data_IF_849429542455
#
_entry.id   IF_849429542455
#
_cell.length_a   1.000
_cell.length_b   1.000
_cell.length_c   1.000
_cell.angle_alpha   90.00
_cell.angle_beta   90.00
_cell.angle_gamma   90.00
#
_symmetry.space_group_name_H-M   'P 1'
#
loop_
_entity.id
_entity.type
_entity.pdbx_description
1 polymer ?
#
# COMPACT_ATOMS: atom_id res chain seq x y z
N UNK A 1 45.63 -6.93 -52.48
CA UNK A 1 44.71 -6.33 -52.09
C UNK A 1 43.32 -7.70 -51.72
N UNK A 2 43.34 -8.09 -50.81
CA UNK A 2 42.09 -8.49 -50.64
C UNK A 2 41.32 -8.06 -49.24
N UNK A 3 40.51 -7.24 -48.77
CA UNK A 3 39.70 -7.58 -47.88
C UNK A 3 38.28 -8.07 -47.81
N UNK A 4 38.91 -9.22 -46.32
CA UNK A 4 37.66 -9.98 -45.69
C UNK A 4 36.72 -9.09 -45.02
N UNK A 5 35.49 -8.88 -45.50
CA UNK A 5 34.67 -8.23 -44.34
C UNK A 5 33.47 -9.15 -43.51
N UNK A 6 34.31 -9.07 -42.64
CA UNK A 6 33.58 -10.08 -41.25
C UNK A 6 32.82 -9.48 -40.67
N UNK A 7 31.43 -10.48 -41.42
CA UNK A 7 30.42 -10.00 -40.49
C UNK A 7 30.00 -10.71 -39.15
N UNK A 8 30.42 -9.74 -38.19
CA UNK A 8 30.11 -9.99 -36.46
C UNK A 8 28.58 -9.84 -36.52
N UNK A 9 28.00 -11.60 -36.15
CA UNK A 9 26.76 -11.52 -36.42
C UNK A 9 26.25 -11.41 -34.54
N UNK A 10 25.65 -10.28 -34.32
CA UNK A 10 24.79 -9.46 -33.30
C UNK A 10 24.25 -10.64 -32.94
N UNK A 11 25.06 -11.76 -32.11
CA UNK A 11 23.84 -12.53 -31.27
C UNK A 11 22.77 -12.03 -30.31
N UNK A 12 21.46 -11.75 -30.38
CA UNK A 12 20.36 -11.16 -29.87
C UNK A 12 20.09 -12.34 -28.40
N UNK A 13 21.17 -11.32 -27.42
CA UNK A 13 20.37 -12.26 -26.34
C UNK A 13 19.41 -12.24 -25.51
N UNK A 14 18.25 -13.36 -25.94
CA UNK A 14 17.12 -12.54 -25.59
C UNK A 14 16.45 -13.23 -23.97
N UNK A 15 17.16 -12.02 -23.01
CA UNK A 15 16.65 -12.34 -21.71
C UNK A 15 15.51 -12.87 -21.43
N UNK A 16 15.40 -14.40 -20.98
CA UNK A 16 14.31 -14.96 -20.80
C UNK A 16 13.80 -14.10 -19.14
N UNK A 17 13.33 -13.04 -19.55
CA UNK A 17 13.14 -12.54 -17.61
C UNK A 17 12.05 -13.57 -17.30
N UNK A 18 12.33 -13.96 -16.57
CA UNK A 18 11.39 -15.09 -15.68
C UNK A 18 10.70 -13.45 -15.11
N UNK A 19 9.12 -13.67 -15.55
CA UNK A 19 8.56 -12.66 -14.63
C UNK A 19 8.19 -13.67 -13.61
N UNK A 20 8.91 -12.81 -12.35
CA UNK A 20 8.65 -13.29 -11.03
C UNK A 20 7.80 -12.39 -10.39
N UNK A 21 6.37 -13.45 -10.36
CA UNK A 21 5.28 -12.77 -10.03
C UNK A 21 5.46 -12.01 -8.32
N UNK A 22 4.59 -11.24 -7.82
CA UNK A 22 4.77 -10.75 -6.49
C UNK A 22 3.72 -11.75 -6.06
N UNK A 23 3.82 -11.29 -4.63
CA UNK A 23 2.80 -11.90 -4.03
C UNK A 23 2.83 -11.25 -2.73
N UNK A 24 0.87 -11.65 -2.41
CA UNK A 24 0.45 -10.79 -0.93
C UNK A 24 -0.87 -11.28 -0.64
N UNK A 25 -0.51 -11.00 0.43
CA UNK A 25 -2.40 -11.29 0.82
C UNK A 25 -2.81 -10.91 2.05
N UNK A 26 -4.06 -10.40 2.39
CA UNK A 26 -4.49 -9.79 3.98
C UNK A 26 -4.51 -10.82 5.11
N UNK A 27 -4.11 -10.95 5.72
CA UNK A 27 -3.84 -11.61 7.21
C UNK A 27 -4.88 -11.20 8.08
N UNK A 28 -4.94 -10.04 8.67
CA UNK A 28 -6.49 -9.19 9.55
C UNK A 28 -6.55 -8.08 9.21
N UNK A 29 -7.96 -7.81 9.19
CA UNK A 29 -9.01 -8.91 8.82
C UNK A 29 -8.92 -9.72 7.69
N UNK A 30 -8.71 -11.14 7.98
CA UNK A 30 -8.90 -12.20 6.96
C UNK A 30 -9.34 -12.20 6.14
N UNK A 31 -8.86 -12.20 4.94
CA UNK A 31 -9.39 -12.36 3.22
C UNK A 31 -9.77 -13.59 3.16
N UNK A 32 -10.86 -13.65 1.87
CA UNK A 32 -11.32 -15.16 2.09
C UNK A 32 -10.55 -16.09 1.44
N UNK A 33 -10.06 -15.74 0.82
CA UNK A 33 -8.44 -16.71 0.39
C UNK A 33 -7.66 -16.99 1.70
N UNK A 34 -7.20 -15.84 2.78
CA UNK A 34 -6.97 -16.43 3.57
C UNK A 34 -7.50 -17.55 4.77
N UNK A 35 -8.74 -16.96 4.78
CA UNK A 35 -9.77 -18.14 5.64
C UNK A 35 -9.64 -19.46 4.93
N UNK A 36 -10.08 -19.47 3.32
CA UNK A 36 -9.84 -20.78 3.05
C UNK A 36 -8.68 -21.18 3.26
N UNK A 37 -7.39 -20.64 3.24
CA UNK A 37 -6.10 -21.01 3.63
C UNK A 37 -5.89 -21.60 4.76
N UNK A 38 -6.23 -20.66 6.21
CA UNK A 38 -6.59 -21.79 7.09
C UNK A 38 -7.14 -22.79 7.18
N UNK A 39 -8.93 -22.43 7.07
CA UNK A 39 -10.00 -22.95 7.74
C UNK A 39 -10.23 -24.21 6.23
N UNK A 40 -9.73 -23.82 5.52
CA UNK A 40 -10.21 -25.24 4.02
C UNK A 40 -9.83 -26.19 4.25
N UNK A 41 -10.74 -26.97 3.79
CA UNK A 41 -10.59 -28.71 3.61
C UNK A 41 -9.53 -29.25 2.04
N UNK A 42 -9.49 -30.10 2.41
CA UNK A 42 -8.81 -31.15 1.13
C UNK A 42 -9.91 -32.13 0.91
N UNK A 43 -11.23 -32.07 1.79
CA UNK A 43 -11.98 -32.63 1.22
C UNK A 43 -13.32 -32.43 1.09
N UNK A 44 -14.33 -32.92 0.94
CA UNK A 44 -15.96 -32.56 0.60
C UNK A 44 -16.15 -32.59 1.97
N UNK A 45 -16.11 -31.15 2.23
CA UNK A 45 -16.74 -30.06 3.59
C UNK A 45 -18.03 -29.30 3.71
N UNK A 46 -18.98 -29.19 4.24
CA UNK A 46 -20.16 -28.56 4.23
C UNK A 46 -19.61 -27.04 4.77
N UNK A 47 -19.75 -26.04 4.22
CA UNK A 47 -19.46 -24.17 4.77
C UNK A 47 -17.75 -24.54 5.04
N UNK A 48 -16.91 -25.15 4.30
CA UNK A 48 -16.14 -24.94 4.58
C UNK A 48 -15.08 -24.51 2.55
N UNK A 49 -14.68 -23.92 2.40
CA UNK A 49 -14.03 -23.85 0.90
C UNK A 49 -12.77 -25.17 1.12
N UNK A 50 -12.22 -24.79 -0.70
CA UNK A 50 -11.05 -26.07 -0.60
C UNK A 50 -10.27 -25.29 -0.21
N UNK A 51 -9.19 -25.77 0.19
CA UNK A 51 -7.94 -25.80 0.65
C UNK A 51 -7.12 -24.77 -0.45
N UNK A 52 -6.67 -23.75 0.20
CA UNK A 52 -6.30 -23.17 -0.57
C UNK A 52 -4.47 -22.93 0.15
N UNK A 53 -3.35 -23.27 -1.29
CA UNK A 53 -2.10 -23.46 -0.95
C UNK A 53 -1.19 -22.10 -1.41
N UNK A 54 -1.85 -21.26 -2.04
CA UNK A 54 -1.37 -20.20 -2.26
C UNK A 54 -1.96 -19.06 -2.34
N UNK A 55 -2.64 -18.60 -0.97
CA UNK A 55 -3.39 -17.26 -0.92
C UNK A 55 -2.70 -16.16 -1.03
N UNK A 56 -1.33 -16.03 -1.07
CA UNK A 56 -0.80 -15.02 -1.88
C UNK A 56 -0.67 -14.70 -3.38
N UNK A 57 -1.40 -15.91 -4.48
CA UNK A 57 -1.18 -15.65 -5.36
C UNK A 57 -2.15 -15.44 -6.63
N UNK A 58 -3.26 -14.15 -5.56
CA UNK A 58 -4.63 -13.98 -6.51
C UNK A 58 -4.18 -12.88 -7.41
N UNK A 59 -3.14 -13.00 -8.71
CA UNK A 59 -3.01 -11.48 -9.56
C UNK A 59 -3.88 -12.25 -11.02
N UNK A 60 -4.96 -12.71 -10.68
CA UNK A 60 -5.98 -12.43 -11.86
C UNK A 60 -7.40 -12.19 -11.12
N UNK A 61 -8.38 -11.64 -11.79
CA UNK A 61 -9.77 -11.49 -11.30
C UNK A 61 -10.78 -11.39 -12.52
N UNK A 62 -11.57 -12.10 -12.18
CA UNK A 62 -13.12 -12.14 -13.25
C UNK A 62 -14.28 -11.55 -12.34
N UNK A 63 -14.41 -10.93 -11.05
CA UNK A 63 -15.40 -9.82 -10.25
C UNK A 63 -14.35 -8.84 -10.15
N UNK A 64 -14.32 -8.72 -8.41
CA UNK A 64 -13.82 -8.11 -7.04
C UNK A 64 -12.88 -8.67 -6.64
N UNK A 65 -12.36 -9.82 -6.63
CA UNK A 65 -12.17 -11.12 -5.31
C UNK A 65 -11.18 -11.75 -5.46
N UNK A 66 -10.70 -11.88 -6.56
CA UNK A 66 -9.91 -12.41 -7.75
C UNK A 66 -9.94 -13.94 -7.37
N UNK A 67 -9.05 -14.95 -8.14
CA UNK A 67 -9.27 -16.00 -8.19
C UNK A 67 -7.57 -16.94 -8.48
N UNK A 68 -7.53 -18.04 -7.97
CA UNK A 68 -6.69 -19.02 -7.91
C UNK A 68 -7.42 -20.09 -8.66
N UNK A 69 -6.21 -21.35 -9.65
CA UNK A 69 -6.65 -21.93 -10.79
C UNK A 69 -7.89 -22.90 -9.72
N UNK A 70 -7.94 -22.67 -8.34
CA UNK A 70 -8.66 -23.47 -7.43
C UNK A 70 -9.95 -23.06 -6.91
N UNK A 71 -9.91 -21.83 -6.91
CA UNK A 71 -10.41 -21.23 -5.59
C UNK A 71 -11.08 -19.91 -6.63
N UNK A 72 -12.38 -19.66 -6.89
CA UNK A 72 -12.80 -18.21 -7.34
C UNK A 72 -13.68 -17.40 -6.26
N UNK A 73 -13.07 -16.23 -6.05
CA UNK A 73 -13.23 -15.33 -4.24
C UNK A 73 -14.49 -14.89 -4.22
N UNK A 74 -14.83 -14.36 -5.40
CA UNK A 74 -16.05 -13.77 -6.01
C UNK A 74 -17.26 -14.68 -5.25
N UNK A 75 -17.34 -16.09 -6.21
CA UNK A 75 -18.37 -17.22 -6.24
C UNK A 75 -18.08 -17.40 -4.27
N UNK A 76 -17.34 -17.51 -3.87
CA UNK A 76 -17.35 -17.75 -2.42
C UNK A 76 -18.09 -18.89 -1.87
N UNK A 77 -17.84 -19.94 -1.97
CA UNK A 77 -18.63 -21.24 -2.17
C UNK A 77 -17.53 -22.45 -1.26
N UNK A 78 -18.53 -23.31 -0.65
CA UNK A 78 -17.42 -24.72 -0.04
C UNK A 78 -17.22 -25.67 -0.76
N UNK A 79 -16.47 -26.43 -0.70
CA UNK A 79 -15.60 -28.07 -1.41
C UNK A 79 -17.08 -28.47 -1.66
N UNK A 80 -18.14 -28.14 -1.66
CA UNK A 80 -19.32 -29.01 -2.66
C UNK A 80 -20.43 -28.08 -3.24
N UNK A 81 -19.63 -26.51 -3.52
CA UNK A 81 -20.42 -25.95 -4.31
C UNK A 81 -21.44 -25.42 -3.88
N UNK A 82 -21.78 -25.24 -2.09
CA UNK A 82 -23.20 -24.77 -1.90
C UNK A 82 -21.84 -22.76 -1.26
N UNK A 83 -23.01 -21.71 -1.06
CA UNK A 83 -22.65 -20.46 -0.73
C UNK A 83 -22.12 -21.26 0.73
N UNK A 84 -21.23 -20.23 1.01
CA UNK A 84 -20.61 -20.29 2.19
C UNK A 84 -21.20 -19.11 3.32
N UNK A 85 -21.79 -19.52 4.10
CA UNK A 85 -22.66 -18.19 4.93
C UNK A 85 -21.25 -17.03 5.26
N UNK A 86 -22.27 -15.55 5.14
CA UNK A 86 -21.16 -15.06 5.48
C UNK A 86 -20.65 -14.86 6.62
N UNK A 87 -19.70 -14.55 6.82
CA UNK A 87 -18.73 -14.62 8.27
C UNK A 87 -17.88 -13.22 8.68
N UNK A 88 -18.38 -12.12 9.39
CA UNK A 88 -17.83 -11.35 9.46
C UNK A 88 -16.59 -10.99 10.32
N UNK A 89 -15.58 -10.95 9.67
CA UNK A 89 -14.17 -10.71 10.05
C UNK A 89 -13.94 -9.40 10.72
N UNK A 90 -14.23 -9.06 10.56
CA UNK A 90 -14.50 -7.77 11.88
C UNK A 90 -15.72 -6.39 11.98
N UNK A 91 -16.63 -5.81 13.11
CA UNK A 91 -17.26 -5.40 13.17
C UNK A 91 -16.93 -4.02 13.63
N UNK A 92 -17.16 -2.79 12.43
CA UNK A 92 -16.94 -1.17 12.78
C UNK A 92 -18.08 -0.52 12.77
N UNK A 93 -17.98 0.83 12.59
CA UNK A 93 -18.85 2.04 12.60
C UNK A 93 -18.18 2.99 10.91
N UNK A 94 -19.34 3.34 11.07
CA UNK A 94 -19.11 4.00 9.60
C UNK A 94 -18.38 5.35 10.06
N UNK A 95 -16.79 5.43 9.34
CA UNK A 95 -15.99 6.67 9.41
C UNK A 95 -14.51 6.05 10.34
N UNK A 96 -15.03 4.49 11.36
CA UNK A 96 -14.05 4.32 12.07
C UNK A 96 -12.43 3.83 11.26
N UNK A 97 -11.62 4.23 12.00
CA UNK A 97 -10.31 3.54 11.11
C UNK A 97 -9.84 2.19 11.64
N UNK A 98 -10.04 1.49 10.66
CA UNK A 98 -9.50 0.16 10.57
C UNK A 98 -8.35 -0.07 10.43
N UNK A 99 -7.61 -1.44 11.27
CA UNK A 99 -6.52 -1.96 10.91
C UNK A 99 -6.29 -3.04 10.44
N UNK A 100 -5.61 -2.78 8.99
CA UNK A 100 -5.05 -4.09 8.00
C UNK A 100 -3.64 -4.76 8.05
N UNK A 101 -3.77 -5.74 8.31
CA UNK A 101 -2.24 -6.52 8.06
C UNK A 101 -2.12 -6.94 7.03
N UNK A 102 -1.00 -6.91 6.26
CA UNK A 102 -0.93 -7.55 4.51
C UNK A 102 0.66 -8.32 5.32
N UNK A 103 0.62 -9.54 4.46
CA UNK A 103 1.90 -10.47 4.39
C UNK A 103 2.10 -10.44 2.58
N UNK A 104 3.37 -9.94 2.15
CA UNK A 104 3.66 -9.45 1.02
C UNK A 104 4.99 -10.21 0.53
N UNK A 105 5.20 -11.51 0.81
CA UNK A 105 6.64 -12.58 0.49
C UNK A 105 7.56 -12.08 -0.68
N UNK A 106 6.87 -11.91 -1.81
CA UNK A 106 7.56 -11.43 -2.80
C UNK A 106 7.20 -10.01 -3.09
N UNK A 107 7.72 -9.28 -2.62
CA UNK A 107 6.94 -7.36 -2.79
C UNK A 107 7.91 -7.05 -4.02
N UNK A 108 6.93 -5.96 -4.85
CA UNK A 108 7.69 -5.59 -5.93
C UNK A 108 7.40 -3.75 -6.03
N UNK A 109 7.55 -3.61 -5.29
CA UNK A 109 7.22 -2.17 -4.64
C UNK A 109 6.00 -1.83 -4.98
N UNK A 110 5.22 -0.64 -4.76
CA UNK A 110 4.03 -0.50 -5.13
C UNK A 110 3.14 -0.08 -4.08
N UNK A 111 1.61 0.01 -4.01
CA UNK A 111 1.17 0.07 -2.89
C UNK A 111 0.03 -0.49 -2.99
N UNK A 112 -0.99 -0.19 -1.44
CA UNK A 112 -2.43 -1.06 -1.39
C UNK A 112 -3.36 0.36 -1.60
N UNK A 113 -4.77 -0.12 -1.64
CA UNK A 113 -5.53 0.27 -2.53
C UNK A 113 -6.40 -0.18 -1.85
N UNK A 114 -7.52 0.47 -0.26
CA UNK A 114 -8.76 -0.61 -0.19
C UNK A 114 -9.91 0.08 -0.48
N UNK A 115 -10.98 -0.65 -0.99
CA UNK A 115 -12.32 -0.18 -0.85
C UNK A 115 -13.43 -0.86 -0.65
N UNK A 116 -14.52 -0.55 -0.11
CA UNK A 116 -15.54 -1.22 0.34
C UNK A 116 -16.84 -0.67 -0.28
N UNK A 117 -18.04 -2.17 -0.29
CA UNK A 117 -19.07 -1.85 -0.84
C UNK A 117 -20.29 -2.63 -0.18
N UNK A 118 -21.28 -2.12 0.29
CA UNK A 118 -22.44 -2.56 1.37
C UNK A 118 -23.31 -3.16 0.93
N UNK A 119 -23.05 -3.94 -0.56
CA UNK A 119 -23.46 -4.79 -1.06
C UNK A 119 -23.17 -6.63 -1.02
N UNK A 120 -22.55 -6.53 0.03
CA UNK A 120 -22.33 -7.95 0.39
C UNK A 120 -22.15 -8.69 -0.98
N UNK A 121 -22.54 -9.82 -1.04
CA UNK A 121 -22.18 -10.66 -2.01
C UNK A 121 -22.66 -10.11 -3.65
N UNK A 122 -23.53 -9.07 -3.85
CA UNK A 122 -24.01 -8.50 -4.93
C UNK A 122 -22.85 -7.11 -5.11
N UNK A 123 -21.66 -7.36 -4.61
CA UNK A 123 -20.68 -6.11 -4.72
C UNK A 123 -19.98 -6.38 -6.44
N UNK A 124 -20.31 -4.51 -7.23
CA UNK A 124 -19.67 -5.10 -8.11
C UNK A 124 -19.00 -4.63 -8.67
N UNK A 125 -17.75 -4.22 -9.68
CA UNK A 125 -16.64 -3.59 -9.96
C UNK A 125 -17.17 -1.95 -9.94
N UNK A 126 -18.42 -1.47 -10.15
CA UNK A 126 -18.93 -0.62 -10.48
C UNK A 126 -19.00 0.31 -9.27
N UNK A 127 -19.43 -0.44 -8.23
CA UNK A 127 -19.40 -0.29 -6.64
C UNK A 127 -18.32 -0.01 -6.11
N UNK A 128 -16.78 -0.86 -6.71
CA UNK A 128 -15.81 -0.36 -5.74
C UNK A 128 -14.77 0.79 -6.63
N UNK A 129 -15.47 0.92 -7.63
CA UNK A 129 -14.91 2.04 -8.69
C UNK A 129 -15.58 3.20 -8.37
N UNK A 130 -16.45 3.50 -8.16
CA UNK A 130 -16.95 4.75 -7.51
C UNK A 130 -16.10 5.45 -6.40
N UNK A 131 -15.54 6.51 -6.18
CA UNK A 131 -14.62 7.53 -5.40
C UNK A 131 -15.49 7.24 -4.10
N UNK A 132 -16.48 7.27 -3.83
CA UNK A 132 -16.79 7.51 -2.30
C UNK A 132 -16.71 6.23 -1.34
N UNK A 133 -16.15 4.94 -2.31
CA UNK A 133 -16.30 3.80 -1.78
C UNK A 133 -14.41 3.69 -1.20
N UNK A 134 -13.61 4.49 -1.88
CA UNK A 134 -11.96 4.58 -1.45
C UNK A 134 -11.77 4.58 0.10
N UNK A 135 -11.34 3.97 0.57
CA UNK A 135 -10.57 3.78 2.21
C UNK A 135 -9.61 5.32 2.36
N UNK A 136 -9.29 5.94 3.33
CA UNK A 136 -8.16 6.80 2.90
C UNK A 136 -7.44 6.42 4.03
N UNK A 137 -6.01 6.07 3.44
CA UNK A 137 -4.98 5.49 4.06
C UNK A 137 -4.43 6.71 5.63
N UNK A 138 -4.64 6.23 6.36
CA UNK A 138 -4.41 6.69 8.02
C UNK A 138 -2.69 7.16 8.23
N UNK A 139 -2.15 5.55 8.01
CA UNK A 139 -0.68 5.44 8.45
C UNK A 139 -0.09 4.20 8.50
N UNK A 140 0.70 3.97 8.23
CA UNK A 140 1.78 2.83 8.44
C UNK A 140 2.59 2.61 9.31
N UNK A 141 2.25 1.66 10.01
CA UNK A 141 2.32 1.44 11.98
C UNK A 141 3.69 0.98 12.09
N UNK A 142 4.49 -0.08 10.65
CA UNK A 142 5.89 0.01 10.96
C UNK A 142 6.82 0.59 10.57
N UNK A 143 6.61 1.17 9.25
CA UNK A 143 8.04 1.99 8.68
C UNK A 143 7.95 3.41 8.35
N UNK A 144 6.76 3.95 8.93
CA UNK A 144 6.52 5.47 8.91
C UNK A 144 6.71 5.88 7.59
N UNK A 145 5.58 4.89 6.41
CA UNK A 145 5.62 5.73 5.41
C UNK A 145 4.86 6.55 5.74
N UNK A 146 4.70 7.76 4.93
CA UNK A 146 4.00 9.20 5.05
C UNK A 146 2.39 9.11 4.01
N UNK A 147 1.55 9.79 4.10
CA UNK A 147 0.47 9.82 3.43
C UNK A 147 0.58 9.99 2.23
N UNK A 148 0.16 10.26 1.11
CA UNK A 148 -0.07 11.17 -0.49
C UNK A 148 -1.17 11.97 -0.09
N UNK A 149 -0.86 13.07 -0.36
CA UNK A 149 -2.12 14.72 -0.20
C UNK A 149 -2.50 14.20 -1.87
N UNK A 150 -1.91 13.85 -2.42
CA UNK A 150 -2.37 13.32 -4.14
C UNK A 150 -3.60 12.13 -4.55
N UNK A 151 -3.04 11.64 -3.71
CA UNK A 151 -3.93 10.25 -3.65
C UNK A 151 -3.63 9.33 -2.41
N UNK A 152 -5.25 9.95 -1.47
CA UNK A 152 -4.98 10.24 0.13
C UNK A 152 -5.48 8.54 0.09
N UNK A 153 -5.73 7.86 -0.70
CA UNK A 153 -6.44 6.39 -0.87
C UNK A 153 -5.01 4.93 -1.18
N UNK A 154 -3.67 5.98 -1.21
CA UNK A 154 -2.46 4.77 -1.44
C UNK A 154 -2.06 4.65 -0.02
N UNK A 155 -1.97 3.20 0.78
CA UNK A 155 -0.79 3.01 1.35
C UNK A 155 0.55 2.49 0.57
N UNK A 156 1.64 3.55 0.45
CA UNK A 156 2.54 2.95 -0.20
C UNK A 156 3.39 2.03 0.73
N UNK A 157 4.47 0.39 0.06
CA UNK A 157 5.35 -0.33 0.74
C UNK A 157 6.37 0.17 0.44
N UNK A 158 7.11 -0.23 1.75
CA UNK A 158 8.41 0.30 2.40
C UNK A 158 9.61 -0.39 2.27
N UNK A 159 10.52 -0.45 1.77
CA UNK A 159 11.56 -1.92 1.95
C UNK A 159 11.77 -3.02 1.01
N UNK A 160 11.15 -2.44 -0.59
CA UNK A 160 11.55 -3.39 -1.24
C UNK A 160 12.85 -4.19 -1.91
N UNK A 161 13.67 -3.38 -1.53
CA UNK A 161 14.90 -4.42 -1.78
C UNK A 161 15.65 -4.26 -0.11
N UNK A 162 14.89 -4.11 0.65
CA UNK A 162 15.60 -4.69 2.21
C UNK A 162 14.74 -6.24 2.81
N UNK A 163 13.66 -6.39 1.81
CA UNK A 163 12.84 -8.08 2.07
C UNK A 163 11.98 -7.65 3.14
N UNK A 164 11.39 -6.61 3.20
CA UNK A 164 10.62 -6.72 4.19
C UNK A 164 9.08 -7.35 3.60
N UNK A 165 8.57 -8.16 4.18
CA UNK A 165 7.25 -9.12 3.66
C UNK A 165 6.18 -8.81 5.06
N UNK A 166 5.77 -8.08 6.06
CA UNK A 166 5.22 -7.70 6.73
C UNK A 166 4.37 -6.30 6.62
N UNK A 167 3.72 -6.08 6.95
CA UNK A 167 2.79 -4.72 6.73
C UNK A 167 1.87 -4.24 7.25
N UNK A 168 1.42 -3.23 8.02
CA UNK A 168 0.23 -2.95 9.37
C UNK A 168 0.12 -1.53 8.90
N UNK A 169 -1.18 -1.38 8.04
CA UNK A 169 -1.64 0.01 7.78
C UNK A 169 -3.07 0.25 8.51
N UNK A 170 -3.49 1.23 8.76
CA UNK A 170 -4.24 2.09 9.00
C UNK A 170 -4.67 2.54 8.43
N UNK A 171 -6.69 2.36 7.82
CA UNK A 171 -7.17 2.61 6.88
C UNK A 171 -8.24 3.53 7.51
N UNK A 172 -8.97 4.50 7.06
CA UNK A 172 -10.29 4.96 7.49
C UNK A 172 -11.66 4.98 6.67
N UNK A 173 -12.05 4.04 7.14
CA UNK A 173 -13.72 3.94 6.52
C UNK A 173 -14.40 5.12 5.68
N UNK A 174 -15.22 4.98 4.57
CA UNK A 174 -15.81 6.18 4.41
C UNK A 174 -16.74 6.58 5.33
N UNK A 175 -17.18 7.73 5.42
CA UNK A 175 -18.08 8.23 6.06
C UNK A 175 -19.53 8.05 5.43
N UNK A 176 -20.73 7.33 5.59
CA UNK A 176 -22.19 6.84 5.38
C UNK A 176 -21.94 5.74 4.94
N UNK A 177 -20.98 5.19 4.96
CA UNK A 177 -20.83 3.48 4.55
C UNK A 177 -21.13 2.70 5.65
N UNK A 178 -22.11 1.93 5.69
CA UNK A 178 -22.90 0.94 6.59
C UNK A 178 -23.84 -0.41 6.04
N UNK A 179 -23.61 -1.43 6.42
CA UNK A 179 -24.19 -2.84 6.52
C UNK A 179 -24.18 -3.57 6.73
N UNK A 180 -25.00 -4.50 7.09
CA UNK A 180 -24.48 -6.03 7.97
C UNK A 180 -23.31 -7.14 6.97
N UNK A 181 -23.25 -6.78 5.99
CA UNK A 181 -22.63 -7.14 4.85
C UNK A 181 -22.07 -6.27 3.97
N UNK A 182 -20.95 -6.24 4.22
CA UNK A 182 -19.72 -4.81 3.98
C UNK A 182 -18.70 -5.99 3.14
N UNK A 183 -18.41 -5.54 2.00
CA UNK A 183 -17.42 -6.38 1.31
C UNK A 183 -16.16 -5.13 1.07
N UNK A 184 -14.79 -5.21 1.87
CA UNK A 184 -13.60 -4.82 1.40
C UNK A 184 -12.98 -5.27 0.17
N UNK A 185 -12.50 -4.26 -0.24
CA UNK A 185 -11.79 -5.04 -1.52
C UNK A 185 -10.45 -4.97 -1.51
N UNK A 186 -9.08 -5.75 -1.10
CA UNK A 186 -7.74 -5.18 -0.70
C UNK A 186 -7.06 -5.30 -2.06
N UNK A 187 -6.52 -3.92 -3.11
CA UNK A 187 -5.92 -4.07 -4.05
C UNK A 187 -4.39 -3.77 -4.00
N UNK A 188 -3.49 -4.41 -4.33
CA UNK A 188 -2.15 -4.26 -4.45
C UNK A 188 -1.39 -3.82 -5.58
N UNK A 189 -1.33 -3.35 -6.18
CA UNK A 189 -0.92 -2.48 -7.39
C UNK A 189 0.82 -2.41 -7.32
N UNK A 190 1.53 -3.26 -7.58
CA UNK A 190 3.31 -3.22 -7.93
C UNK A 190 3.48 -2.25 -8.78
N UNK A 191 4.84 -2.23 -8.57
CA UNK A 191 5.66 -0.68 -9.68
C UNK A 191 7.23 -1.17 -10.33
N UNK A 192 7.27 -2.70 -10.09
CA UNK A 192 8.15 -2.78 -10.89
C UNK A 192 8.44 -2.82 -12.18
N UNK A 193 7.40 -3.50 -13.03
CA UNK A 193 6.98 -2.94 -14.73
C UNK A 193 7.20 -1.81 -15.03
N UNK A 194 6.40 -0.68 -14.16
CA UNK A 194 5.92 0.46 -14.72
C UNK A 194 5.61 1.76 -13.27
N UNK A 195 6.03 2.39 -13.42
CA UNK A 195 5.54 2.86 -11.70
C UNK A 195 3.51 4.16 -12.07
N UNK A 196 3.27 3.46 -10.92
CA UNK A 196 1.71 4.41 -11.13
C UNK A 196 2.02 5.51 -11.18
N UNK A 197 1.29 6.56 -11.70
CA UNK A 197 0.93 7.95 -11.70
C UNK A 197 1.52 8.91 -10.20
N UNK A 198 2.40 9.89 -10.31
CA UNK A 198 2.74 10.67 -9.50
C UNK A 198 4.16 9.95 -8.35
N UNK A 199 4.32 9.00 -8.79
CA UNK A 199 5.33 8.43 -7.73
C UNK A 199 7.13 8.85 -7.49
N UNK A 200 7.07 9.55 -8.99
CA UNK A 200 8.30 10.10 -8.47
C UNK A 200 7.88 11.61 -7.57
N UNK A 201 7.17 12.24 -7.62
CA UNK A 201 6.43 13.45 -6.95
C UNK A 201 6.59 13.21 -5.43
N UNK A 202 5.80 11.80 -5.20
CA UNK A 202 5.53 10.96 -3.71
C UNK A 202 6.73 11.15 -3.41
N UNK A 203 7.87 9.79 -3.84
CA UNK A 203 9.08 10.16 -3.27
C UNK A 203 10.12 10.77 -3.05
N UNK A 204 9.84 11.75 -3.50
CA UNK A 204 11.39 13.10 -3.79
C UNK A 204 10.27 13.98 -2.67
N UNK A 205 9.77 13.97 -2.11
CA UNK A 205 9.31 14.72 -1.35
C UNK A 205 7.64 15.69 -1.13
N UNK A 206 7.01 14.81 -2.64
CA UNK A 206 5.72 15.49 -2.51
C UNK A 206 4.42 14.78 -1.53
N UNK A 207 5.06 13.42 -0.54
CA UNK A 207 4.49 13.34 0.49
C UNK A 207 3.91 13.90 1.59
N UNK A 208 3.23 14.40 2.92
CA UNK A 208 2.78 14.60 3.75
C UNK A 208 3.63 15.05 4.60
N UNK A 209 4.71 14.70 4.72
CA UNK A 209 5.69 14.99 5.68
C UNK A 209 7.25 15.37 5.33
N UNK A 210 6.79 15.84 3.79
CA UNK A 210 7.99 16.33 2.70
C UNK A 210 9.37 15.87 3.05
N UNK A 211 8.88 14.46 3.06
CA UNK A 211 10.05 12.95 3.73
C UNK A 211 10.71 12.97 1.61
N UNK A 212 12.20 12.66 1.57
CA UNK A 212 12.64 12.29 0.78
C UNK A 212 12.44 10.70 1.32
N UNK A 213 11.97 9.72 0.43
CA UNK A 213 12.14 8.02 0.39
C UNK A 213 12.98 7.71 -0.16
N UNK A 214 13.48 6.56 0.28
CA UNK A 214 14.69 5.50 0.13
C UNK A 214 14.28 5.06 -1.63
N UNK A 215 15.49 5.60 -2.37
CA UNK A 215 14.95 5.22 -3.91
C UNK A 215 15.30 3.77 -4.01
N UNK A 216 15.37 3.40 -3.04
CA UNK A 216 15.24 1.32 -3.59
C UNK A 216 14.16 0.82 -3.09
N UNK A 217 13.39 1.62 -2.77
CA UNK A 217 11.63 1.58 -2.21
C UNK A 217 11.08 1.09 -3.24
N UNK A 218 11.55 2.17 -4.20
CA UNK A 218 10.47 2.44 -5.81
C UNK A 218 11.42 1.85 -6.85
N UNK A 219 10.99 1.75 -8.01
CA UNK A 219 12.18 1.70 -9.58
C UNK A 219 11.56 3.06 -10.38
N UNK A 220 12.50 4.48 -10.07
CA UNK A 220 12.88 5.29 -10.66
C UNK A 220 12.76 5.52 -11.75
N UNK A 221 13.33 4.61 -12.74
CA UNK A 221 13.88 4.06 -13.89
C UNK A 221 12.54 3.19 -15.00
N UNK A 222 11.63 3.18 -14.13
CA UNK A 222 10.63 2.68 -15.45
C UNK A 222 9.72 3.40 -15.94
N UNK A 223 9.26 3.29 -16.91
CA UNK A 223 8.23 4.24 -17.20
C UNK A 223 6.83 4.34 -16.66
N UNK A 224 5.95 5.48 -16.63
CA UNK A 224 4.58 5.26 -15.81
C UNK A 224 3.83 4.39 -16.27
N UNK A 225 2.95 3.74 -15.63
CA UNK A 225 1.98 3.08 -15.99
C UNK A 225 1.01 3.77 -16.83
N UNK A 226 0.01 2.68 -17.49
CA UNK A 226 -0.66 2.79 -18.33
C UNK A 226 -2.47 3.07 -17.57
N UNK A 227 -2.95 4.22 -17.51
CA UNK A 227 -4.29 3.86 -17.07
C UNK A 227 -5.85 3.82 -18.11
N UNK A 228 -6.75 3.20 -17.96
CA UNK A 228 -7.09 2.84 -16.38
C UNK A 228 -6.06 1.15 -16.12
N UNK A 229 -6.42 0.78 -15.50
CA UNK A 229 -5.51 -0.32 -15.21
C UNK A 229 -6.42 -1.64 -15.70
N UNK A 230 -6.26 -2.54 -16.33
CA UNK A 230 -7.12 -4.14 -16.29
C UNK A 230 -8.14 -4.44 -14.91
N UNK A 231 -9.09 -4.81 -15.13
CA UNK A 231 -10.00 -5.18 -13.81
C UNK A 231 -9.83 -6.26 -14.03
N UNK A 232 -9.59 -7.12 -15.26
CA UNK A 232 -8.50 -8.36 -14.72
C UNK A 232 -7.41 -9.05 -13.58
N UNK A 233 -6.62 -7.95 -13.82
CA UNK A 233 -5.15 -8.09 -12.77
C UNK A 233 -4.32 -8.69 -14.35
N UNK A 234 -4.65 -8.87 -15.66
CA UNK A 234 -3.75 -9.31 -16.21
C UNK A 234 -2.50 -8.84 -16.69
N UNK A 235 -1.21 -9.32 -16.03
CA UNK A 235 -0.29 -8.45 -16.31
C UNK A 235 0.84 -8.75 -17.65
N UNK A 236 -0.06 -9.32 -18.83
CA UNK A 236 0.78 -9.55 -19.94
C UNK A 236 0.11 -8.24 -20.80
N UNK A 237 -0.69 -7.33 -20.60
CA UNK A 237 -0.90 -6.12 -20.60
C UNK A 237 0.08 -5.20 -21.38
N UNK A 238 0.98 -4.62 -22.19
CA UNK A 238 1.81 -3.52 -21.92
C UNK A 238 1.27 -2.17 -21.49
N UNK A 239 2.45 -2.38 -20.25
CA UNK A 239 2.81 -1.03 -19.55
C UNK A 239 1.78 -0.95 -18.74
N UNK A 240 1.13 -1.95 -17.98
CA UNK A 240 0.07 -2.28 -16.99
C UNK A 240 1.18 -2.77 -15.51
N UNK A 241 0.47 -2.49 -14.47
CA UNK A 241 1.33 -3.64 -13.21
C UNK A 241 1.10 -4.59 -13.08
N UNK A 242 1.28 -5.33 -12.61
CA UNK A 242 1.02 -7.08 -12.05
C UNK A 242 -0.28 -6.02 -10.70
N UNK A 243 -1.50 -6.55 -10.58
CA UNK A 243 -2.55 -6.68 -9.61
C UNK A 243 -2.69 -7.89 -8.82
N UNK A 244 -2.81 -7.93 -7.38
CA UNK A 244 -3.40 -8.50 -6.33
C UNK A 244 -4.64 -8.04 -5.88
N UNK A 245 -5.84 -9.34 -5.68
CA UNK A 245 -7.12 -8.94 -5.37
C UNK A 245 -7.24 -9.82 -3.78
N UNK A 246 -8.15 -9.14 -2.96
CA UNK A 246 -8.26 -9.74 -1.93
C UNK A 246 -9.82 -9.27 -0.98
N UNK A 247 -10.92 -9.93 -0.70
CA UNK A 247 -11.62 -9.56 -0.43
C UNK A 247 -12.16 -10.26 1.15
N UNK A 248 -12.21 -9.13 1.96
CA UNK A 248 -12.65 -9.40 3.58
C UNK A 248 -14.29 -8.93 3.83
N UNK A 249 -14.96 -9.90 4.39
CA UNK A 249 -16.12 -9.51 4.94
C UNK A 249 -16.35 -9.04 6.19
N UNK A 250 -16.79 -8.19 6.22
CA UNK A 250 -16.73 -7.33 7.36
C UNK A 250 -18.55 -6.61 7.65
N UNK A 251 -18.90 -6.20 9.32
CA UNK A 251 -20.16 -5.46 9.71
C UNK A 251 -19.68 -4.04 9.58
N UNK A 252 -20.67 -3.28 9.35
CA UNK A 252 -20.33 -1.25 9.36
C UNK A 252 -21.89 -1.20 9.47
N UNK A 253 -21.57 -0.83 11.15
CA UNK A 253 -22.85 0.05 12.17
C UNK A 253 -22.98 1.44 11.51
N UNK A 254 -24.07 2.26 11.24
CA UNK A 254 -24.27 3.54 11.17
C UNK A 254 -23.48 4.11 12.28
N UNK A 255 -22.94 5.55 11.98
CA UNK A 255 -22.80 6.14 12.72
C UNK A 255 -23.23 6.42 13.86
N UNK A 256 -22.62 6.42 15.43
CA UNK A 256 -24.00 6.76 16.61
C UNK A 256 -24.35 8.01 16.04
N UNK A 257 -25.69 8.01 16.68
CA UNK A 257 -26.36 8.96 16.66
C UNK A 257 -25.79 10.16 17.26
N UNK A 258 -25.42 11.35 16.87
CA UNK A 258 -24.73 12.84 17.40
C UNK A 258 -25.61 13.20 18.49
N UNK A 259 -25.17 13.01 19.10
CA UNK A 259 -25.64 13.45 20.58
C UNK A 259 -25.40 14.83 20.15
N UNK A 260 -26.43 15.40 19.93
CA UNK A 260 -26.51 17.05 19.70
C UNK A 260 -27.07 17.20 20.93
N UNK A 261 -25.76 17.53 22.13
CA UNK A 261 -26.33 18.08 23.05
C UNK A 261 -25.20 19.50 23.04
N UNK A 262 -25.73 20.12 22.13
CA UNK A 262 -25.47 21.68 22.29
C UNK A 262 -27.11 21.86 22.23
N UNK A 263 -27.40 22.47 22.95
CA UNK A 263 -28.36 23.83 23.47
C UNK A 263 -27.66 24.86 22.58
N UNK A 264 -28.44 25.95 22.23
CA UNK A 264 -27.45 27.22 21.52
C UNK A 264 -26.96 27.73 22.84
N UNK A 265 -25.75 27.88 22.61
CA UNK A 265 -24.81 28.91 24.02
C UNK A 265 -25.28 30.32 23.36
N UNK A 266 -26.37 30.59 23.98
CA UNK A 266 -26.78 32.08 24.47
C UNK A 266 -24.92 32.48 24.64
N UNK A 267 -24.50 33.50 23.20
CA UNK A 267 -23.25 33.91 23.24
C UNK A 267 -24.02 35.01 24.73
N UNK A 268 -23.17 35.30 25.71
CA UNK A 268 -23.59 36.23 26.92
C UNK A 268 -23.23 37.87 25.85
N UNK A 269 -24.18 38.57 25.88
CA UNK A 269 -24.30 39.77 24.78
C UNK A 269 -23.85 41.06 26.15
N UNK A 270 -22.08 40.83 25.73
CA UNK A 270 -21.69 41.84 26.63
C UNK A 270 -21.99 43.25 26.61
N UNK A 271 -22.73 43.52 27.87
CA UNK A 271 -22.90 45.04 28.03
C UNK A 271 -22.08 45.80 27.48
N UNK A 272 -22.78 47.31 27.02
CA UNK A 272 -22.17 48.50 26.15
C UNK A 272 -21.13 48.76 27.11
N UNK A 273 -19.70 48.87 27.04
CA UNK A 273 -18.74 49.55 27.80
C UNK A 273 -19.02 51.02 27.61
N UNK A 274 -19.17 51.81 28.58
CA UNK A 274 -18.55 53.00 29.13
C UNK A 274 -17.30 53.14 28.59
N UNK A 275 -17.23 54.51 27.55
CA UNK A 275 -16.04 55.39 26.92
C UNK A 275 -15.28 56.08 28.09
N UNK A 276 -13.99 55.79 27.94
CA UNK A 276 -13.49 56.51 28.77
C UNK A 276 -12.80 58.03 28.14
N UNK A 277 -13.57 58.89 28.68
CA UNK A 277 -12.89 60.12 28.17
C UNK A 277 -11.12 60.32 28.75
N UNK A 278 -10.35 60.63 27.59
CA UNK A 278 -8.79 61.03 27.82
C UNK A 278 -8.39 61.39 27.01
N UNK A 279 -8.11 62.87 27.02
CA UNK A 279 -7.02 63.54 26.58
C UNK A 279 -5.88 63.02 25.51
N UNK A 280 -5.97 63.67 24.39
CA UNK A 280 -4.56 63.56 23.35
C UNK A 280 -3.30 64.01 23.48
N UNK A 281 -2.58 63.15 23.32
CA UNK A 281 -0.96 63.40 22.89
C UNK A 281 -0.47 63.58 21.78
N UNK A 282 0.37 64.18 21.51
CA UNK A 282 1.16 64.83 20.67
C UNK A 282 1.64 63.75 20.26
N UNK A 283 2.15 63.33 18.59
CA UNK A 283 3.61 62.48 17.98
C UNK A 283 4.59 62.99 17.99
N UNK A 284 5.46 61.73 18.53
CA UNK A 284 6.84 62.30 19.00
C UNK A 284 7.51 61.15 17.51
N UNK A 285 8.02 61.78 16.59
CA UNK A 285 9.11 61.22 15.38
C UNK A 285 9.69 59.73 15.75
N UNK A 286 9.71 59.33 14.77
CA UNK A 286 10.85 57.75 14.93
C UNK A 286 12.19 58.24 14.66
N UNK A 287 13.17 57.53 15.61
CA UNK A 287 14.66 57.48 16.02
C UNK A 287 14.71 56.62 14.65
N UNK A 288 15.97 56.34 14.19
CA UNK A 288 16.65 56.19 13.14
C UNK A 288 17.59 55.02 13.39
N UNK A 289 17.89 53.90 12.48
CA UNK A 289 18.40 52.54 12.60
C UNK A 289 19.84 52.31 13.58
N UNK A 290 20.01 51.81 14.44
CA UNK A 290 21.45 51.58 15.05
C UNK A 290 22.11 50.55 14.04
N UNK A 291 22.99 51.14 13.65
CA UNK A 291 24.06 49.76 12.84
C UNK A 291 25.16 49.31 13.81
N UNK A 292 24.50 47.81 14.16
CA UNK A 292 25.85 46.78 14.69
C UNK A 292 26.67 46.59 13.99
N UNK A 293 28.10 46.60 14.21
CA UNK A 293 28.97 46.11 13.28
C UNK A 293 29.69 44.36 13.45
N UNK A 294 29.79 44.06 12.05
CA UNK A 294 30.61 42.60 12.05
C UNK A 294 31.41 42.59 12.51
N UNK A 295 31.66 41.01 12.99
CA UNK A 295 33.30 41.33 13.81
C UNK A 295 33.73 39.76 12.51
N UNK A 296 34.96 39.68 12.14
CA UNK A 296 35.68 39.23 11.31
C UNK A 296 35.44 37.63 11.67
N UNK A 297 34.96 36.12 10.95
CA UNK A 297 34.73 34.99 11.19
C UNK A 297 35.60 34.61 10.76
N UNK A 298 36.55 34.34 11.68
CA UNK A 298 38.21 33.57 10.98
C UNK A 298 37.69 31.70 10.82
N UNK A 299 38.32 31.13 9.58
CA UNK A 299 38.56 29.70 9.30
C UNK A 299 39.11 29.20 10.47
N UNK A 300 38.77 27.77 10.90
CA UNK A 300 39.91 27.07 11.32
C UNK A 300 39.93 25.72 9.83
N UNK A 301 40.53 25.86 9.81
CA UNK A 301 41.71 24.68 8.67
C UNK A 301 41.49 23.61 9.60
N UNK A 302 41.29 22.19 8.78
CA UNK A 302 40.91 21.06 8.78
C UNK A 302 42.38 20.14 9.47
N UNK A 303 41.00 19.15 10.57
CA UNK A 303 42.43 18.23 10.68
C UNK A 303 41.78 16.32 10.28
N UNK A 304 42.51 15.66 9.10
CA UNK A 304 41.46 14.36 9.24
C UNK A 304 42.03 13.39 10.14
N UNK A 305 40.78 12.90 10.99
CA UNK A 305 41.48 11.60 11.89
C UNK A 305 40.56 10.15 11.16
N UNK A 306 41.32 9.84 11.24
CA UNK A 306 41.07 8.27 10.53
C UNK A 306 40.82 7.51 11.96
N UNK A 307 39.45 6.82 11.22
CA UNK A 307 39.27 6.13 12.90
C UNK A 307 39.82 4.24 12.17
N UNK A 308 40.74 3.66 12.90
CA UNK A 308 41.33 2.35 12.98
C UNK A 308 40.49 1.75 13.46
N UNK A 309 40.15 0.75 13.01
CA UNK A 309 39.33 -0.86 12.62
C UNK A 309 39.81 -2.02 13.46
N UNK A 310 38.92 -2.00 14.66
CA UNK A 310 39.31 -3.47 15.81
C UNK A 310 38.62 -3.73 16.41
N UNK A 311 37.37 -4.80 16.52
CA UNK A 311 37.59 -6.27 17.11
C UNK A 311 36.33 -6.96 16.92
N UNK A 312 36.39 -8.22 16.26
CA UNK A 312 35.33 -8.76 16.27
C UNK A 312 34.12 -9.28 17.25
N UNK A 313 33.03 -9.38 16.77
CA UNK A 313 32.40 -10.21 17.33
C UNK A 313 32.01 -11.93 16.63
N UNK A 314 32.49 -12.99 16.31
CA UNK A 314 31.83 -14.05 15.30
C UNK A 314 30.54 -14.48 15.85
N UNK A 315 29.59 -15.05 15.09
CA UNK A 315 28.70 -16.59 15.22
C UNK A 315 27.55 -16.24 15.64
N UNK A 316 26.54 -16.19 14.54
CA UNK A 316 25.25 -17.10 14.49
C UNK A 316 24.73 -17.19 13.48
N UNK A 317 25.20 -18.32 13.18
CA UNK A 317 24.51 -19.31 11.41
C UNK A 317 23.14 -18.68 11.16
N UNK A 318 22.85 -17.76 10.17
CA UNK A 318 21.72 -18.49 9.40
C UNK A 318 21.61 -18.87 7.86
N UNK A 319 21.67 -20.12 8.08
CA UNK A 319 21.85 -21.28 6.75
C UNK A 319 20.77 -20.49 5.77
N UNK A 320 21.52 -20.37 4.90
CA UNK A 320 20.61 -19.73 3.42
C UNK A 320 20.05 -21.33 2.63
N UNK A 321 19.14 -20.81 2.33
CA UNK A 321 18.80 -22.27 1.37
C UNK A 321 19.06 -21.25 0.19
N UNK A 322 20.44 -21.52 -0.39
CA UNK A 322 20.86 -21.54 -1.82
C UNK A 322 20.99 -23.26 -2.38
N UNK A 323 20.57 -23.62 -2.99
CA UNK A 323 20.89 -24.82 -3.68
C UNK A 323 19.95 -26.27 -3.91
N UNK A 324 18.58 -25.29 -4.86
CA UNK A 324 18.00 -26.08 -5.95
C UNK A 324 18.41 -25.49 -7.52
N UNK A 325 19.32 -25.71 -8.31
CA UNK A 325 19.40 -25.17 -9.38
C UNK A 325 20.65 -26.03 -10.22
N UNK A 326 20.67 -26.85 -10.82
CA UNK A 326 21.95 -28.15 -11.31
C UNK A 326 21.66 -29.52 -10.45
N UNK A 327 20.42 -30.13 -10.72
CA UNK A 327 20.91 -31.76 -11.29
C UNK A 327 19.61 -31.70 -11.94
N UNK A 328 19.34 -31.79 -13.51
CA UNK A 328 18.47 -32.67 -14.32
C UNK A 328 18.60 -32.10 -15.52
N UNK A 329 19.56 -32.64 -16.28
CA UNK A 329 20.29 -32.81 -17.82
C UNK A 329 21.27 -33.28 -17.85
N UNK A 330 20.92 -34.84 -17.99
CA UNK A 330 21.19 -35.98 -18.65
C UNK A 330 20.28 -37.11 -17.98
N UNK A 331 19.67 -37.79 -18.56
CA UNK A 331 19.89 -39.01 -19.02
C UNK A 331 18.04 -39.32 -20.19
N UNK A 332 18.08 -39.31 -21.19
CA UNK A 332 17.33 -39.93 -22.19
C UNK A 332 17.63 -39.55 -23.85
N UNK A 333 18.86 -40.16 -24.38
CA UNK A 333 18.90 -40.69 -25.45
C UNK A 333 18.31 -42.05 -25.84
N UNK A 334 17.53 -42.75 -25.33
CA UNK A 334 17.30 -43.82 -26.10
C UNK A 334 15.76 -43.79 -27.02
#
# INVERSE_FOLDING_TARGET
>A
MQHKQMIASLGSLLSLFSLVHSHGYVSSPRARNWVAHENGTDGQEAGKAKKEYCPHCLNRNNGVCGYTDTNDYDEWVDSLGNVIPWESQGAYNSGDVIRMNFTIPVHHGGHIEIRACPNGRSSTWDCFTDPSRSLLFVKDLLYDIPADPIHPDRGYLAGWSEGYTEYVHDYQLPQGLYGEEVLIQWKYITSNSCKPPNYDAYFSGGNSQVKVLPSEWYSPTVSDCNLPYPQSGDPSLPGTPEQFFGCIEVSVAPPPPSTASGSPVQIPVSAPVAQPTGTVAQPTEPASPVTQPIAPVTEPTGESVVPTSGAKREDSKMMAYLGISFAWFCILVL
#
